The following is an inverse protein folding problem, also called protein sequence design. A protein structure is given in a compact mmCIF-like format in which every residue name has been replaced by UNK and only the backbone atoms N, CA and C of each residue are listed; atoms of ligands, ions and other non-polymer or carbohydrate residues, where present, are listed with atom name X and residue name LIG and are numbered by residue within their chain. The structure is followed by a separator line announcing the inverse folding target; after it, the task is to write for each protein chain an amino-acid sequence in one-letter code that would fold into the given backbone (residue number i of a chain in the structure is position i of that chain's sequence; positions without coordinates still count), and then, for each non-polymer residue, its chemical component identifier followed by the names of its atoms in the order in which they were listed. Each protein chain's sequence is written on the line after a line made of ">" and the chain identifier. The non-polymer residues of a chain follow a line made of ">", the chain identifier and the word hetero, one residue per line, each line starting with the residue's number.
data_IF_207497971666
#
_entry.id   IF_207497971666
#
_cell.length_a   1.000
_cell.length_b   1.000
_cell.length_c   1.000
_cell.angle_alpha   90.00
_cell.angle_beta   90.00
_cell.angle_gamma   90.00
#
_symmetry.space_group_name_H-M   'P 1'
#
loop_
_entity.id
_entity.type
_entity.pdbx_description
1 polymer ?
#
# COMPACT_ATOMS: atom_id res chain seq x y z
N UNK A 1 -14.08 9.23 -22.69
CA UNK A 1 -12.74 8.96 -22.61
C UNK A 1 -12.60 7.60 -21.69
N UNK A 2 -12.27 6.85 -22.74
CA UNK A 2 -11.65 4.89 -21.71
C UNK A 2 -10.73 5.65 -21.18
N UNK A 3 -10.49 5.44 -19.77
CA UNK A 3 -9.33 5.68 -19.31
C UNK A 3 -8.51 4.31 -19.52
N UNK A 4 -7.08 4.94 -19.83
CA UNK A 4 -6.23 3.64 -19.75
C UNK A 4 -5.38 2.66 -19.04
N UNK A 5 -5.66 1.73 -18.94
CA UNK A 5 -5.26 0.74 -17.75
C UNK A 5 -4.16 0.37 -17.79
N UNK A 6 -3.66 0.83 -16.53
CA UNK A 6 -2.15 0.81 -16.33
C UNK A 6 -1.64 -0.45 -15.64
N UNK A 7 -2.51 -0.97 -14.75
CA UNK A 7 -2.86 -2.46 -13.64
C UNK A 7 -3.09 -2.60 -12.89
N UNK A 8 -2.30 -3.29 -12.24
CA UNK A 8 -3.08 -3.28 -10.73
C UNK A 8 -1.88 -3.40 -9.40
N UNK A 9 -2.25 -2.70 -8.72
CA UNK A 9 -1.24 -2.56 -7.11
C UNK A 9 -1.61 -2.69 -6.03
N UNK A 10 -0.47 -3.36 -5.48
CA UNK A 10 -0.65 -3.43 -3.74
C UNK A 10 -0.10 -2.53 -3.19
N UNK A 11 -1.76 -2.33 -2.78
CA UNK A 11 -1.41 -1.25 -1.27
C UNK A 11 -1.35 -1.69 -0.18
N UNK A 12 -0.36 -1.64 0.66
CA UNK A 12 -0.19 -1.81 1.88
C UNK A 12 -0.96 -0.37 2.67
N UNK A 13 -2.21 -0.78 4.14
CA UNK A 13 -3.03 0.37 4.77
C UNK A 13 -2.48 -0.20 6.14
N UNK A 14 -2.69 1.26 7.06
CA UNK A 14 -2.59 0.76 8.33
C UNK A 14 -4.05 0.98 8.95
N UNK A 15 -4.13 -0.75 9.37
CA UNK A 15 -5.30 -1.37 9.98
C UNK A 15 -6.49 0.04 10.92
N UNK A 16 -5.56 0.77 11.67
CA UNK A 16 -6.14 1.73 12.28
C UNK A 16 -6.84 3.20 11.71
N UNK A 17 -6.35 3.57 10.98
CA UNK A 17 -6.94 4.77 10.08
C UNK A 17 -6.81 4.36 8.86
N UNK A 18 -6.47 3.58 8.03
CA UNK A 18 -6.38 2.72 6.61
C UNK A 18 -5.83 3.97 5.58
N UNK A 19 -4.47 4.67 6.17
CA UNK A 19 -3.61 5.51 5.71
C UNK A 19 -2.98 4.33 4.64
N UNK A 20 -2.37 4.62 3.73
CA UNK A 20 -1.41 3.85 2.91
C UNK A 20 -0.27 4.09 3.26
N UNK A 21 1.16 3.08 3.77
CA UNK A 21 2.43 3.03 4.35
C UNK A 21 2.95 2.49 3.23
N UNK A 22 2.54 2.26 2.07
CA UNK A 22 3.42 1.33 0.98
C UNK A 22 2.75 0.86 -0.17
N UNK A 23 3.18 0.95 -1.42
CA UNK A 23 2.67 0.05 -2.77
C UNK A 23 3.79 -0.79 -3.40
N UNK A 24 3.02 -1.65 -3.87
CA UNK A 24 4.11 -2.03 -5.19
C UNK A 24 2.92 -2.37 -6.05
N UNK A 25 3.64 -2.27 -7.83
CA UNK A 25 3.06 -2.65 -9.12
C UNK A 25 2.96 -4.03 -9.13
N UNK A 26 1.80 -4.59 -9.18
CA UNK A 26 2.13 -6.16 -9.45
C UNK A 26 2.05 -6.66 -10.80
N UNK A 27 3.32 -7.30 -10.95
CA UNK A 27 4.22 -7.72 -12.08
C UNK A 27 4.13 -9.27 -12.26
N UNK A 28 3.41 -8.93 -13.51
CA UNK A 28 2.88 -10.79 -14.14
C UNK A 28 4.29 -11.66 -14.19
N UNK A 29 5.60 -11.20 -14.17
CA UNK A 29 6.54 -12.08 -13.77
C UNK A 29 6.78 -12.20 -12.42
N UNK A 30 6.57 -11.10 -11.77
CA UNK A 30 7.46 -12.00 -10.35
C UNK A 30 6.14 -12.32 -8.88
N UNK A 31 6.00 -13.02 -9.56
CA UNK A 31 4.57 -13.67 -8.56
C UNK A 31 5.46 -13.87 -7.14
N UNK A 32 6.35 -14.24 -6.94
CA UNK A 32 7.33 -15.13 -5.78
C UNK A 32 7.88 -13.77 -4.74
N UNK A 33 8.17 -12.65 -5.52
CA UNK A 33 8.55 -11.41 -4.89
C UNK A 33 7.18 -10.57 -4.99
N UNK A 34 6.06 -10.39 -5.03
CA UNK A 34 4.72 -9.96 -4.57
C UNK A 34 4.47 -10.72 -3.70
N UNK A 35 4.52 -11.98 -3.68
CA UNK A 35 3.92 -12.77 -2.33
C UNK A 35 5.16 -12.69 -1.32
N UNK A 36 5.61 -12.56 -1.50
CA UNK A 36 7.12 -12.09 -0.20
C UNK A 36 6.66 -10.59 0.09
N UNK A 37 6.58 -9.88 -0.57
CA UNK A 37 6.21 -8.39 0.00
C UNK A 37 5.04 -8.47 0.63
N UNK A 38 3.83 -9.09 -0.34
CA UNK A 38 2.68 -8.88 0.87
C UNK A 38 2.55 -9.83 2.25
N UNK A 39 3.02 -11.15 2.04
CA UNK A 39 3.69 -11.80 3.43
C UNK A 39 4.12 -10.47 4.34
N UNK A 40 5.14 -9.60 4.33
CA UNK A 40 5.72 -9.21 4.64
C UNK A 40 4.93 -7.77 5.35
N UNK A 41 4.01 -7.47 4.91
CA UNK A 41 3.31 -6.22 5.18
C UNK A 41 2.00 -6.86 5.97
N UNK A 42 1.57 -8.23 6.06
CA UNK A 42 0.81 -9.30 6.69
C UNK A 42 1.15 -9.29 8.11
N UNK A 43 2.35 -9.88 8.08
CA UNK A 43 3.11 -10.25 9.19
C UNK A 43 3.49 -8.59 10.02
N UNK A 44 3.39 -7.46 9.62
CA UNK A 44 3.93 -5.85 10.26
C UNK A 44 2.20 -6.18 10.96
N UNK A 45 0.74 -6.94 10.77
CA UNK A 45 -0.25 -5.70 10.77
C UNK A 45 -0.33 -5.30 10.17
N UNK A 46 -0.21 -5.50 8.80
CA UNK A 46 -0.84 -4.17 7.51
C UNK A 46 -1.91 -4.96 6.95
N UNK A 47 -2.98 -4.22 6.69
CA UNK A 47 -4.32 -4.89 5.46
C UNK A 47 -3.45 -4.53 4.18
N UNK A 48 -3.36 -5.50 3.36
CA UNK A 48 -3.37 -5.00 1.93
C UNK A 48 -4.50 -5.42 1.26
N UNK A 49 -4.48 -4.03 0.15
CA UNK A 49 -5.36 -4.18 -0.78
C UNK A 49 -5.06 -4.63 -1.90
N UNK A 50 -5.66 -5.23 -2.79
CA UNK A 50 -5.33 -4.82 -4.51
C UNK A 50 -6.32 -3.70 -5.29
N UNK A 51 -5.66 -2.77 -5.96
CA UNK A 51 -6.31 -2.03 -6.94
C UNK A 51 -5.86 -1.81 -8.35
N UNK A 52 -6.94 -1.76 -8.92
CA UNK A 52 -7.11 -1.68 -10.59
C UNK A 52 -6.62 -0.34 -10.63
N UNK A 53 -5.72 0.56 -11.24
CA UNK A 53 -4.93 1.80 -11.95
C UNK A 53 -5.14 2.09 -13.11
N UNK A 54 -5.82 2.94 -13.56
CA UNK A 54 -6.03 3.79 -14.82
C UNK A 54 -5.33 5.07 -14.92
N UNK A 55 -4.61 5.59 -16.38
CA UNK A 55 -4.10 7.16 -16.07
C UNK A 55 -4.85 7.79 -15.69
N UNK A 56 -4.29 9.08 -15.49
CA UNK A 56 -4.84 9.84 -14.57
C UNK A 56 -5.50 9.66 -13.07
N UNK A 57 -5.32 8.30 -12.56
CA UNK A 57 -5.45 7.95 -11.43
C UNK A 57 -4.85 8.75 -10.44
N UNK A 58 -4.73 9.65 -9.30
CA UNK A 58 -4.33 10.06 -8.12
C UNK A 58 -3.44 8.91 -7.66
N UNK A 59 -2.33 9.46 -7.58
CA UNK A 59 -1.00 8.58 -6.97
C UNK A 59 -1.28 7.96 -5.13
N UNK A 60 -1.69 7.05 -4.52
CA UNK A 60 -1.84 7.08 -3.62
C UNK A 60 -0.58 7.31 -2.47
N UNK A 61 -1.25 8.77 -1.64
CA UNK A 61 -0.79 9.50 -0.46
C UNK A 61 -0.11 8.55 0.43
N UNK A 62 1.26 8.39 0.78
CA UNK A 62 1.21 7.70 1.84
C UNK A 62 1.34 8.95 2.96
N UNK A 63 0.23 7.69 4.23
CA UNK A 63 0.72 8.13 5.31
C UNK A 63 1.93 7.14 6.13
N UNK A 64 2.64 8.23 5.77
CA UNK A 64 4.52 7.95 6.40
C UNK A 64 5.06 9.54 6.65
N UNK A 65 5.65 9.74 7.55
CA UNK A 65 6.19 10.84 7.80
C UNK A 65 7.42 10.84 7.80
N UNK A 66 8.47 9.32 8.01
CA UNK A 66 9.16 8.92 7.95
C UNK A 66 9.75 7.57 7.80
N UNK A 67 10.33 6.84 7.64
CA UNK A 67 10.29 5.13 7.89
C UNK A 67 10.80 4.74 9.38
N UNK A 68 11.08 6.33 10.21
CA UNK A 68 11.45 5.85 11.54
C UNK A 68 10.59 6.44 12.44
N UNK A 69 9.35 7.01 11.73
CA UNK A 69 8.24 6.95 12.56
C UNK A 69 6.75 6.76 11.95
N UNK A 70 6.28 5.58 13.08
CA UNK A 70 5.24 4.83 12.27
C UNK A 70 3.87 6.44 11.79
N UNK A 71 2.67 5.80 10.68
CA UNK A 71 2.00 6.32 10.28
C UNK A 71 1.59 7.10 11.50
N UNK A 72 1.18 8.51 11.11
CA UNK A 72 0.90 9.10 11.95
C UNK A 72 -0.66 9.12 13.04
N UNK A 73 -1.24 8.38 12.89
CA UNK A 73 -2.14 7.69 13.77
C UNK A 73 -1.55 6.14 14.41
N UNK A 74 -0.28 5.84 14.93
CA UNK A 74 0.17 5.13 15.50
C UNK A 74 0.80 6.06 16.81
N UNK A 75 0.48 7.41 16.67
CA UNK A 75 0.99 8.10 17.79
C UNK A 75 0.05 8.53 18.80
N UNK A 76 -1.02 7.78 18.44
CA UNK A 76 -2.29 8.04 19.50
C UNK A 76 -2.43 6.70 20.75
N UNK A 77 -0.99 6.01 20.66
CA UNK A 77 -0.86 4.75 21.25
C UNK A 77 -0.29 4.68 22.56
N UNK A 78 0.47 5.66 22.68
CA UNK A 78 1.37 5.54 23.68
C UNK A 78 1.16 6.52 24.87
N UNK A 79 -0.34 6.32 25.28
CA UNK A 79 -1.12 7.10 26.58
C UNK A 79 -1.05 5.86 27.49
#
# INVERSE_FOLDING_TARGET
>A
MSKVLLGHMYLAKNLKCGGVIGFSWKDKGRKKEDAKTIRKWLKRGLAVELLVRYEGDPEPKICTRNFKVPCACQEVDRG
#
